data_IF_780566490051
#
_entry.id   IF_780566490051
#
_cell.length_a   1.000
_cell.length_b   1.000
_cell.length_c   1.000
_cell.angle_alpha   90.00
_cell.angle_beta   90.00
_cell.angle_gamma   90.00
#
_symmetry.space_group_name_H-M   'P 1'
#
loop_
_entity.id
_entity.type
_entity.pdbx_description
1 polymer ?
#
# COMPACT_ATOMS: atom_id res chain seq x y z
N UNK A 1 -1.25 10.69 6.51
CA UNK A 1 -1.33 9.26 5.91
C UNK A 1 -0.12 8.48 4.78
N UNK A 2 0.67 7.39 5.15
CA UNK A 2 1.15 7.04 4.28
C UNK A 2 0.75 5.67 3.68
N UNK A 3 1.13 5.29 3.09
CA UNK A 3 0.97 3.64 2.96
C UNK A 3 1.90 3.18 1.34
N UNK A 4 2.00 1.97 0.97
CA UNK A 4 2.23 1.44 -0.24
C UNK A 4 1.56 0.38 -0.79
N UNK A 5 1.55 0.16 -1.51
CA UNK A 5 0.54 -0.93 -2.14
C UNK A 5 1.55 -2.22 -2.18
N UNK A 6 1.62 -3.21 -1.85
CA UNK A 6 2.45 -4.60 -0.90
C UNK A 6 1.71 -5.76 -1.46
N UNK A 7 0.62 -6.55 -2.24
CA UNK A 7 -0.36 -7.18 -2.39
C UNK A 7 0.11 -8.47 -1.78
N UNK A 8 0.72 -9.15 -1.41
CA UNK A 8 0.40 -10.56 -0.86
C UNK A 8 -0.52 -11.58 -1.24
N UNK A 9 -0.96 -12.06 -2.07
CA UNK A 9 -1.85 -12.49 -2.71
C UNK A 9 -1.66 -14.38 -2.61
N UNK A 10 -0.27 -14.67 -2.31
CA UNK A 10 0.57 -16.20 -2.48
C UNK A 10 1.01 -16.24 -2.71
N UNK A 11 2.23 -17.14 -2.38
CA UNK A 11 3.54 -17.42 -2.90
C UNK A 11 3.53 -17.68 -4.28
N UNK A 12 2.80 -18.13 -4.50
CA UNK A 12 2.31 -19.23 -6.24
C UNK A 12 2.04 -18.51 -7.01
N UNK A 13 1.22 -17.05 -6.50
CA UNK A 13 0.23 -16.39 -7.56
C UNK A 13 1.32 -15.89 -8.80
N UNK A 14 0.62 -16.56 -9.76
CA UNK A 14 1.46 -16.44 -11.04
C UNK A 14 1.48 -14.82 -11.30
N UNK A 15 0.35 -13.90 -11.16
CA UNK A 15 0.22 -12.81 -11.50
C UNK A 15 1.24 -11.85 -10.59
N UNK A 16 1.62 -11.79 -9.43
CA UNK A 16 2.58 -11.51 -8.47
C UNK A 16 3.74 -11.96 -8.99
N UNK A 17 4.21 -13.65 -9.32
CA UNK A 17 5.36 -13.78 -9.66
C UNK A 17 5.89 -13.14 -10.74
N UNK A 18 4.75 -12.74 -11.77
CA UNK A 18 5.30 -12.29 -13.11
C UNK A 18 5.51 -10.57 -12.98
N UNK A 19 4.82 -10.22 -12.24
CA UNK A 19 4.24 -8.70 -12.40
C UNK A 19 4.40 -7.68 -11.51
N UNK A 20 4.86 -8.87 -9.97
CA UNK A 20 4.82 -8.30 -8.37
C UNK A 20 3.39 -6.88 -8.32
N UNK A 21 3.85 -6.04 -7.43
CA UNK A 21 3.47 -4.34 -7.37
C UNK A 21 3.38 -3.69 -8.63
N UNK A 22 2.92 -4.43 -9.64
CA UNK A 22 2.84 -3.54 -10.99
C UNK A 22 2.25 -2.07 -10.50
N UNK A 23 2.43 -1.01 -11.15
CA UNK A 23 1.88 0.43 -11.58
C UNK A 23 0.61 0.11 -11.64
N UNK A 24 -0.25 0.95 -11.36
CA UNK A 24 -1.94 1.13 -11.29
C UNK A 24 -2.87 -0.92 -10.89
N UNK A 25 -2.09 -1.56 -10.21
CA UNK A 25 -2.54 -2.89 -9.53
C UNK A 25 -3.57 -2.51 -8.22
N UNK A 26 -3.32 -1.22 -7.50
CA UNK A 26 -4.31 -0.50 -6.97
C UNK A 26 -5.10 0.03 -6.98
N UNK A 27 -5.67 -0.17 -8.18
CA UNK A 27 -6.85 0.52 -8.76
C UNK A 27 -8.22 -0.40 -8.46
N UNK A 28 -7.83 -1.44 -8.92
CA UNK A 28 -9.41 -2.43 -8.74
C UNK A 28 -9.63 -2.12 -6.65
N UNK A 29 -8.90 -2.18 -6.02
CA UNK A 29 -9.14 -2.41 -4.68
C UNK A 29 -9.66 -0.90 -4.08
N UNK A 30 -8.81 0.18 -5.05
CA UNK A 30 -9.57 1.65 -4.65
C UNK A 30 -11.28 1.75 -5.14
N UNK A 31 -10.95 1.62 -6.31
CA UNK A 31 -12.72 1.61 -6.93
C UNK A 31 -13.62 0.55 -6.42
N UNK A 32 -13.07 -0.38 -6.18
CA UNK A 32 -13.70 -2.20 -6.05
C UNK A 32 -14.50 -2.34 -7.43
N UNK A 33 -13.42 -2.33 -8.67
CA UNK A 33 -14.01 -2.86 -9.76
C UNK A 33 -13.18 -4.05 -9.90
N UNK A 34 -13.70 -4.99 -11.00
CA UNK A 34 -12.91 -6.16 -11.32
C UNK A 34 -12.03 -6.80 -10.49
N UNK A 35 -12.90 -6.73 -8.66
CA UNK A 35 -12.38 -7.10 -7.34
C UNK A 35 -12.46 -8.66 -7.47
N UNK A 36 -13.84 -9.39 -7.89
CA UNK A 36 -14.03 -10.62 -8.65
C UNK A 36 -13.05 -11.38 -9.45
N UNK A 37 -12.86 -10.54 -10.51
CA UNK A 37 -12.44 -10.74 -11.64
C UNK A 37 -11.12 -11.37 -11.84
N UNK A 38 -10.17 -10.08 -10.55
CA UNK A 38 -8.60 -10.34 -10.64
C UNK A 38 -8.41 -11.26 -9.34
N UNK A 39 -9.87 -11.05 -8.24
CA UNK A 39 -9.73 -12.21 -7.19
C UNK A 39 -9.97 -13.67 -7.80
N UNK A 40 -10.63 -14.05 -9.00
CA UNK A 40 -10.74 -15.65 -9.64
C UNK A 40 -9.28 -15.65 -10.01
N UNK A 41 -9.01 -14.78 -11.24
CA UNK A 41 -7.48 -15.14 -11.53
C UNK A 41 -6.08 -15.36 -10.36
N UNK A 42 -6.22 -14.47 -9.54
CA UNK A 42 -5.35 -14.59 -8.27
C UNK A 42 -5.55 -15.86 -7.80
N UNK A 43 -6.56 -16.65 -8.06
CA UNK A 43 -7.12 -18.23 -7.21
C UNK A 43 -7.48 -17.59 -5.65
N UNK A 44 -7.50 -16.32 -4.75
CA UNK A 44 -7.73 -15.55 -3.77
C UNK A 44 -8.74 -14.57 -3.53
N UNK A 45 -9.91 -15.07 -4.19
CA UNK A 45 -11.49 -14.20 -4.42
C UNK A 45 -11.49 -13.73 -3.12
N UNK A 46 -11.74 -14.21 -1.90
CA UNK A 46 -12.33 -13.65 -0.97
C UNK A 46 -11.28 -12.63 -0.42
N UNK A 47 -9.80 -13.49 0.13
CA UNK A 47 -8.73 -12.15 0.52
C UNK A 47 -8.71 -11.11 -0.71
N UNK A 48 -8.89 -11.26 -1.46
CA UNK A 48 -8.65 -9.83 -2.83
C UNK A 48 -10.13 -9.03 -2.51
N UNK A 49 -11.28 -9.51 -2.35
CA UNK A 49 -12.34 -8.74 -1.96
C UNK A 49 -12.53 -8.41 -0.83
N UNK A 50 -11.69 -8.88 0.33
CA UNK A 50 -11.50 -8.21 1.55
C UNK A 50 -10.64 -6.89 1.69
N UNK A 51 -9.55 -7.19 0.50
CA UNK A 51 -8.63 -6.28 0.67
C UNK A 51 -9.21 -5.03 -0.32
N UNK A 52 -10.33 -5.41 -1.44
CA UNK A 52 -10.87 -4.36 -1.91
C UNK A 52 -11.61 -3.62 -0.93
N UNK A 53 -12.56 -4.10 -0.08
CA UNK A 53 -13.64 -3.94 1.10
C UNK A 53 -12.46 -2.96 1.79
N UNK A 54 -11.52 -2.89 2.52
CA UNK A 54 -10.33 -2.29 3.39
C UNK A 54 -10.09 -1.28 2.86
N UNK A 55 -9.89 -1.15 1.64
CA UNK A 55 -8.92 0.11 0.84
C UNK A 55 -9.91 1.47 0.24
N UNK A 56 -10.83 0.65 -0.37
CA UNK A 56 -12.08 1.29 -0.43
C UNK A 56 -12.48 1.86 0.23
N UNK A 57 -12.98 1.47 1.82
CA UNK A 57 -13.59 2.06 2.99
C UNK A 57 -12.57 3.27 2.76
N UNK A 58 -10.83 2.80 3.37
CA UNK A 58 -10.10 3.86 4.02
C UNK A 58 -9.96 4.83 3.16
N UNK A 59 -9.81 4.48 2.06
CA UNK A 59 -10.09 6.06 0.99
C UNK A 59 -11.44 6.97 1.29
N UNK A 60 -12.58 6.42 1.14
CA UNK A 60 -14.03 6.60 1.56
C UNK A 60 -13.79 7.34 2.76
N UNK A 61 -13.49 6.84 4.51
CA UNK A 61 -13.76 7.79 4.96
C UNK A 61 -12.14 8.30 4.91
N UNK A 62 -10.90 8.64 4.29
CA UNK A 62 -10.10 9.58 4.20
C UNK A 62 -10.68 10.75 3.64
N UNK A 63 -11.77 10.69 2.27
CA UNK A 63 -12.47 11.07 1.82
C UNK A 63 -13.68 12.03 2.61
N UNK A 64 -13.76 11.37 3.88
CA UNK A 64 -15.42 11.88 4.45
C UNK A 64 -14.61 13.07 5.71
N UNK A 65 -13.11 12.31 5.90
CA UNK A 65 -13.45 13.05 7.86
C UNK A 65 -11.52 13.31 7.77
N UNK A 66 -10.75 12.96 6.60
CA UNK A 66 -9.78 13.15 6.87
C UNK A 66 -8.86 12.04 7.04
N UNK A 67 -9.36 11.37 7.87
CA UNK A 67 -8.32 10.01 8.19
C UNK A 67 -8.71 8.72 7.55
N UNK A 68 -8.20 7.47 7.48
CA UNK A 68 -8.22 6.68 6.91
C UNK A 68 -9.25 5.62 7.80
N UNK A 69 -9.54 5.91 9.36
CA UNK A 69 -10.27 5.42 10.10
C UNK A 69 -11.15 6.39 10.66
N UNK A 70 -12.21 6.20 11.17
CA UNK A 70 -13.20 7.59 11.83
C UNK A 70 -14.46 7.19 12.39
N UNK A 71 -14.99 7.74 13.30
CA UNK A 71 -16.26 7.34 13.83
C UNK A 71 -17.66 7.84 12.83
N UNK A 72 -16.99 8.67 12.07
CA UNK A 72 -18.31 9.41 10.78
C UNK A 72 -17.30 8.74 9.47
N UNK A 73 -17.14 7.93 9.49
CA UNK A 73 -16.86 6.43 8.45
C UNK A 73 -18.26 6.25 7.51
N UNK A 74 -18.23 6.25 5.90
CA UNK A 74 -19.28 5.94 5.16
C UNK A 74 -20.00 4.71 5.72
N UNK A 75 -21.36 4.41 5.20
CA UNK A 75 -22.24 3.41 6.24
C UNK A 75 -21.46 1.92 5.30
N UNK A 76 -21.85 1.12 6.25
CA UNK A 76 -20.72 -0.14 5.62
C UNK A 76 -19.30 -0.28 5.66
N UNK A 77 -18.61 0.90 6.04
CA UNK A 77 -17.14 0.72 6.28
C UNK A 77 -16.79 0.68 7.85
N UNK A 78 -17.37 1.02 9.04
CA UNK A 78 -17.12 0.45 9.95
C UNK A 78 -16.16 -0.29 10.52
N UNK A 79 -16.91 -1.26 9.71
CA UNK A 79 -16.39 -2.83 10.31
C UNK A 79 -14.77 -3.00 9.51
N UNK A 80 -14.60 -2.30 8.39
CA UNK A 80 -13.54 -2.46 7.45
C UNK A 80 -12.47 -1.90 8.01
N UNK A 81 -12.84 -0.79 8.32
CA UNK A 81 -11.58 0.38 9.01
C UNK A 81 -11.47 0.12 10.46
N UNK A 82 -12.45 -0.72 11.24
CA UNK A 82 -11.80 -1.69 12.63
C UNK A 82 -10.76 -2.51 11.73
N UNK A 83 -10.99 -3.11 11.62
CA UNK A 83 -9.70 -4.33 10.70
C UNK A 83 -8.23 -3.79 10.59
N UNK A 84 -8.38 -2.41 10.48
CA UNK A 84 -7.11 -1.36 10.07
C UNK A 84 -6.56 -1.29 11.67
N UNK A 85 -5.09 -1.89 11.92
CA UNK A 85 -4.30 -1.26 13.12
C UNK A 85 -4.45 0.19 12.92
N UNK A 86 -4.20 1.29 13.85
CA UNK A 86 -4.35 2.57 13.50
C UNK A 86 -3.55 2.95 12.81
N UNK A 87 -3.79 3.07 12.07
CA UNK A 87 -3.29 4.15 10.59
C UNK A 87 -2.86 5.22 11.28
N UNK A 88 -1.96 5.67 11.72
CA UNK A 88 -1.45 7.40 12.17
C UNK A 88 -1.08 8.09 10.63
N UNK A 89 -1.40 9.68 11.35
CA UNK A 89 -0.54 10.73 9.99
C UNK A 89 0.87 10.05 10.18
N UNK A 90 1.41 10.48 9.01
CA UNK A 90 2.70 10.20 8.75
C UNK A 90 3.42 11.67 9.31
N UNK A 91 4.93 11.43 10.23
CA UNK A 91 5.19 12.11 10.96
C UNK A 91 7.03 11.87 10.64
N UNK A 92 7.81 12.75 10.15
CA UNK A 92 9.14 12.93 10.28
C UNK A 92 9.71 12.41 11.78
N UNK A 93 9.37 12.89 12.81
CA UNK A 93 9.39 12.18 14.15
C UNK A 93 9.36 10.29 14.61
N UNK A 94 8.32 10.39 13.43
CA UNK A 94 7.79 9.10 14.09
C UNK A 94 7.74 8.19 12.19
N UNK A 95 8.16 8.14 11.22
CA UNK A 95 8.05 7.78 9.70
C UNK A 95 7.32 5.99 9.59
N UNK A 96 6.11 6.31 9.87
CA UNK A 96 5.41 4.57 9.25
C UNK A 96 4.55 4.83 8.19
N UNK A 97 4.61 3.66 7.82
CA UNK A 97 3.58 3.48 6.48
C UNK A 97 2.70 2.47 7.41
N UNK A 98 1.75 2.46 6.67
CA UNK A 98 0.80 1.12 6.36
C UNK A 98 1.05 0.14 4.53
N UNK A 99 1.41 -1.25 5.30
CA UNK A 99 1.90 -1.82 4.46
C UNK A 99 0.26 -3.15 3.72
N UNK A 100 -0.20 -2.54 2.45
CA UNK A 100 -1.33 -2.85 1.84
C UNK A 100 -1.10 -4.29 1.68
N UNK A 101 -1.06 -5.54 2.45
CA UNK A 101 -0.71 -6.68 2.69
C UNK A 101 -2.30 -7.70 2.50
N UNK A 102 -2.62 -9.32 2.14
CA UNK A 102 -3.68 -9.45 2.39
C UNK A 102 -4.06 -9.36 4.07
N UNK A 103 -2.86 -9.22 4.79
CA UNK A 103 -3.43 -9.06 5.93
C UNK A 103 -2.05 -7.49 6.33
N UNK A 104 -3.63 -6.38 6.22
CA UNK A 104 -2.71 -4.95 6.56
C UNK A 104 -2.30 -4.55 7.68
N UNK A 105 -0.20 -4.09 7.39
CA UNK A 105 -0.02 -4.08 8.98
C UNK A 105 0.98 -2.52 8.72
N UNK A 106 0.90 -2.22 10.05
CA UNK A 106 2.11 -0.68 10.20
C UNK A 106 3.32 -1.24 10.61
N UNK A 107 4.22 -0.75 9.79
CA UNK A 107 5.38 -0.69 9.38
C UNK A 107 6.70 0.66 9.90
N UNK A 108 7.38 0.84 10.26
CA UNK A 108 8.35 2.10 10.49
C UNK A 108 9.20 1.99 9.14
N UNK A 109 9.51 2.92 8.62
CA UNK A 109 10.41 3.59 7.67
C UNK A 109 11.72 3.03 8.16
N UNK A 110 12.40 2.00 7.18
CA UNK A 110 14.11 1.85 7.64
C UNK A 110 14.84 2.73 7.59
N UNK A 111 15.60 3.18 8.13
CA UNK A 111 17.16 3.80 7.75
C UNK A 111 18.01 3.20 6.19
N UNK A 112 17.80 2.28 5.75
CA UNK A 112 18.16 1.19 4.65
C UNK A 112 17.37 0.17 4.67
N UNK A 113 17.01 0.56 2.90
CA UNK A 113 16.31 -0.92 2.21
C UNK A 113 17.15 -2.23 2.75
N UNK A 114 16.82 -3.16 3.14
CA UNK A 114 16.89 -4.51 3.85
C UNK A 114 16.85 -5.00 1.94
N UNK A 115 17.76 -5.02 1.07
CA UNK A 115 17.73 -5.54 0.09
C UNK A 115 17.88 -6.97 0.27
N UNK A 116 17.44 -7.92 -0.08
CA UNK A 116 16.59 -9.08 0.09
C UNK A 116 15.45 -9.72 0.65
N UNK A 117 14.70 -9.47 1.37
CA UNK A 117 13.55 -9.61 2.58
C UNK A 117 12.20 -8.93 1.87
N UNK A 118 12.42 -7.87 1.41
CA UNK A 118 11.04 -7.16 0.73
C UNK A 118 11.15 -6.51 0.01
N UNK A 119 10.86 -6.54 -1.28
CA UNK A 119 10.49 -4.86 -2.00
C UNK A 119 9.84 -4.00 -1.54
N UNK A 120 9.40 -3.66 -0.75
CA UNK A 120 8.47 -2.59 -0.08
C UNK A 120 9.68 -1.31 -0.01
N UNK A 121 9.21 -0.45 -0.59
CA UNK A 121 10.08 0.71 -0.94
C UNK A 121 10.49 1.48 -0.18
N UNK A 122 9.77 2.11 0.94
CA UNK A 122 10.08 3.20 1.89
C UNK A 122 11.84 2.96 2.55
N UNK A 123 12.80 2.79 2.18
CA UNK A 123 13.98 3.10 3.00
C UNK A 123 14.93 4.43 2.77
N UNK A 124 14.78 5.42 3.57
CA UNK A 124 15.84 6.60 3.25
C UNK A 124 16.50 6.51 2.21
N UNK A 125 17.33 5.81 2.19
CA UNK A 125 18.36 5.07 1.17
C UNK A 125 17.88 5.14 -0.44
N UNK A 126 16.38 4.91 -0.72
CA UNK A 126 15.57 4.98 -2.02
C UNK A 126 15.01 6.03 -1.45
N UNK A 127 14.16 6.82 -0.99
CA UNK A 127 13.56 8.12 -0.45
C UNK A 127 14.37 9.49 -0.93
N UNK A 128 15.49 9.06 -0.29
CA UNK A 128 16.88 10.71 -0.59
C UNK A 128 17.72 10.16 -1.94
N UNK A 129 17.50 9.56 -2.51
CA UNK A 129 18.59 8.83 -3.60
C UNK A 129 18.68 9.90 -4.50
N UNK A 130 17.60 10.71 -4.73
CA UNK A 130 17.47 11.90 -6.00
C UNK A 130 18.60 13.21 -4.99
N UNK A 131 18.40 13.30 -3.92
CA UNK A 131 18.75 14.71 -2.85
C UNK A 131 20.21 14.02 -2.51
N UNK A 132 20.57 13.09 -3.21
CA UNK A 132 22.30 12.30 -2.69
C UNK A 132 23.06 11.74 -3.66
N UNK A 133 22.23 11.67 -4.51
CA UNK A 133 22.81 11.03 -5.71
C UNK A 133 23.81 12.15 -6.92
N UNK A 134 25.42 11.51 -6.36
CA UNK A 134 26.18 12.34 -7.62
C UNK A 134 26.22 12.16 -9.25
N UNK A 135 25.21 13.09 -9.94
CA UNK A 135 25.52 12.59 -11.46
C UNK A 135 26.53 13.02 -11.87
N UNK A 136 28.00 13.51 -11.33
CA UNK A 136 28.80 14.04 -11.91
C UNK A 136 29.24 13.78 -13.22
N UNK A 137 28.91 12.08 -13.48
CA UNK A 137 29.35 11.77 -14.74
C UNK A 137 28.31 11.79 -15.74
N UNK A 138 27.10 12.79 -15.84
CA UNK A 138 26.25 12.70 -16.64
C UNK A 138 26.28 14.34 -16.83
N UNK A 139 26.63 15.36 -17.55
CA UNK A 139 26.85 16.74 -18.30
C UNK A 139 24.68 16.32 -18.20
N UNK A 140 24.00 16.84 -17.39
CA UNK A 140 22.67 17.27 -17.27
C UNK A 140 22.86 18.67 -17.97
N UNK A 141 21.49 18.36 -19.61
CA UNK A 141 21.89 19.59 -20.74
C UNK A 141 20.78 20.18 -20.02
N UNK A 142 21.35 21.63 -19.35
CA UNK A 142 20.43 22.85 -19.49
C UNK A 142 20.14 22.83 -20.40
#
# INVERSE_FOLDING_TARGET
YLYVSAFDFGRWNPIELALGDAHAFELPFVWRNYADAMGALSGHGRSYARMADIVSCAWASFARCGAPRCSSAPPGCTQMTELLEQWLPFSTSSPEYFSLQAEPRRQAVLNHTIFRVTDEFPGDDRCDFWDRASLDWRRVRN
#
